data_IF_232179521841
#
_entry.id   IF_232179521841
#
_cell.length_a   1.000
_cell.length_b   1.000
_cell.length_c   1.000
_cell.angle_alpha   90.00
_cell.angle_beta   90.00
_cell.angle_gamma   90.00
#
_symmetry.space_group_name_H-M   'P 1'
#
loop_
_entity.id
_entity.type
_entity.pdbx_description
1 polymer ?
2 non-polymer ?
3 non-polymer ?
4 non-polymer ?
5 non-polymer ?
6 non-polymer ?
7 non-polymer ?
8 non-polymer ?
9 non-polymer ?
10 water ?
#
# COMPACT_ATOMS: atom_id res chain seq x y z
N UNK A 3 0.83 18.79 14.71
CA UNK A 3 -0.55 18.34 14.74
C UNK A 3 -1.27 18.65 13.43
N UNK A 4 -0.59 18.40 12.32
CA UNK A 4 -1.07 18.75 10.98
C UNK A 4 -1.03 17.44 10.13
N UNK A 5 -2.02 17.28 9.27
CA UNK A 5 -2.05 16.18 8.28
C UNK A 5 -1.77 16.74 6.90
N UNK A 6 -0.82 16.12 6.20
CA UNK A 6 -0.54 16.48 4.82
C UNK A 6 -1.39 15.71 3.84
N UNK A 7 -1.63 16.28 2.66
CA UNK A 7 -2.35 15.59 1.59
C UNK A 7 -1.66 15.92 0.27
N UNK A 8 -1.38 14.90 -0.53
CA UNK A 8 -0.88 15.12 -1.87
C UNK A 8 -1.85 14.52 -2.89
N UNK A 9 -2.13 15.29 -3.94
CA UNK A 9 -2.99 14.89 -5.06
C UNK A 9 -2.60 15.77 -6.24
N UNK A 10 -2.45 15.17 -7.41
CA UNK A 10 -2.19 15.95 -8.62
C UNK A 10 -2.95 15.33 -9.76
N UNK A 11 -3.81 16.12 -10.39
CA UNK A 11 -4.67 15.61 -11.46
C UNK A 11 -3.87 15.09 -12.67
N UNK A 12 -2.59 15.45 -12.79
CA UNK A 12 -1.74 14.89 -13.85
C UNK A 12 -1.64 13.37 -13.79
N UNK A 13 -1.81 12.78 -12.60
CA UNK A 13 -1.77 11.32 -12.50
C UNK A 13 -2.96 10.64 -13.15
N UNK A 14 -3.97 11.42 -13.55
CA UNK A 14 -5.09 10.87 -14.30
C UNK A 14 -4.72 10.54 -15.74
N UNK A 15 -3.57 11.03 -16.24
CA UNK A 15 -3.28 10.90 -17.65
C UNK A 15 -2.95 9.48 -18.10
N UNK A 16 -2.39 8.66 -17.22
CA UNK A 16 -2.15 7.24 -17.47
C UNK A 16 -3.51 6.58 -17.75
N UNK A 17 -3.62 5.89 -18.88
CA UNK A 17 -4.92 5.34 -19.25
C UNK A 17 -4.74 4.14 -20.15
N UNK A 18 -5.82 3.39 -20.29
CA UNK A 18 -5.85 2.20 -21.12
C UNK A 18 -6.53 2.55 -22.44
N UNK A 19 -5.75 2.68 -23.51
CA UNK A 19 -6.31 3.14 -24.78
C UNK A 19 -7.16 2.11 -25.50
N UNK A 20 -7.07 0.85 -25.08
CA UNK A 20 -7.78 -0.27 -25.73
C UNK A 20 -9.03 -0.66 -24.98
N UNK A 21 -9.16 -0.25 -23.73
CA UNK A 21 -10.28 -0.66 -22.88
C UNK A 21 -10.50 0.46 -21.88
N UNK A 22 -11.32 1.43 -22.26
CA UNK A 22 -11.52 2.62 -21.42
C UNK A 22 -12.27 2.32 -20.12
N UNK A 23 -12.83 1.10 -20.03
CA UNK A 23 -13.53 0.64 -18.83
C UNK A 23 -12.67 -0.24 -17.93
N UNK A 24 -11.38 -0.42 -18.26
CA UNK A 24 -10.46 -1.16 -17.39
C UNK A 24 -10.55 -0.59 -15.97
N UNK A 25 -10.61 -1.44 -14.93
CA UNK A 25 -10.91 -0.91 -13.59
C UNK A 25 -9.87 0.03 -12.97
N UNK A 26 -8.61 0.02 -13.44
CA UNK A 26 -7.62 0.94 -12.88
C UNK A 26 -7.79 2.30 -13.60
N UNK A 27 -8.88 2.98 -13.25
CA UNK A 27 -9.36 4.16 -13.95
C UNK A 27 -8.69 5.44 -13.48
N UNK A 28 -8.51 6.40 -14.42
CA UNK A 28 -8.08 7.74 -14.04
C UNK A 28 -8.95 8.34 -12.90
N UNK A 29 -10.26 8.10 -12.98
CA UNK A 29 -11.23 8.62 -12.04
C UNK A 29 -11.10 8.09 -10.61
N UNK A 30 -10.31 7.04 -10.41
CA UNK A 30 -10.09 6.55 -9.04
C UNK A 30 -9.58 7.69 -8.14
N UNK A 31 -8.57 8.42 -8.62
CA UNK A 31 -7.99 9.46 -7.78
C UNK A 31 -8.84 10.73 -7.71
N UNK A 32 -9.46 11.11 -8.82
CA UNK A 32 -10.31 12.30 -8.80
C UNK A 32 -11.55 12.08 -7.94
N UNK A 33 -12.13 10.87 -7.96
CA UNK A 33 -13.27 10.58 -7.09
C UNK A 33 -12.87 10.63 -5.62
N UNK A 34 -11.70 10.10 -5.28
CA UNK A 34 -11.28 10.14 -3.87
C UNK A 34 -11.04 11.60 -3.45
N UNK A 35 -10.35 12.36 -4.31
CA UNK A 35 -10.10 13.77 -4.01
C UNK A 35 -11.42 14.57 -3.84
N UNK A 36 -12.37 14.34 -4.74
CA UNK A 36 -13.66 15.03 -4.64
C UNK A 36 -14.36 14.69 -3.33
N UNK A 37 -14.30 13.43 -2.91
CA UNK A 37 -14.97 13.05 -1.67
C UNK A 37 -14.34 13.76 -0.46
N UNK A 38 -13.01 13.90 -0.47
CA UNK A 38 -12.32 14.68 0.56
C UNK A 38 -12.82 16.13 0.61
N UNK A 39 -13.07 16.72 -0.56
CA UNK A 39 -13.65 18.07 -0.62
C UNK A 39 -15.07 18.11 -0.04
N UNK A 40 -15.90 17.18 -0.50
CA UNK A 40 -17.29 17.11 -0.07
C UNK A 40 -17.43 16.95 1.44
N UNK A 41 -16.53 16.17 2.03
CA UNK A 41 -16.54 15.91 3.46
C UNK A 41 -15.80 16.98 4.26
N UNK A 42 -15.28 17.99 3.55
CA UNK A 42 -14.60 19.14 4.17
C UNK A 42 -13.33 18.72 4.91
N UNK A 43 -12.72 17.65 4.41
CA UNK A 43 -11.42 17.18 4.90
C UNK A 43 -10.26 17.90 4.23
N UNK A 44 -10.42 18.22 2.95
CA UNK A 44 -9.34 18.80 2.18
C UNK A 44 -8.86 20.13 2.79
N UNK A 45 -9.81 20.98 3.18
CA UNK A 45 -9.47 22.28 3.76
C UNK A 45 -8.81 22.18 5.14
N UNK A 46 -8.87 21.00 5.75
CA UNK A 46 -8.23 20.75 7.05
C UNK A 46 -6.81 20.23 6.94
N UNK A 47 -6.38 19.90 5.72
CA UNK A 47 -5.06 19.34 5.49
C UNK A 47 -4.09 20.38 4.95
N UNK A 48 -2.79 20.15 5.17
CA UNK A 48 -1.74 20.95 4.53
C UNK A 48 -1.44 20.29 3.19
N UNK A 49 -1.61 21.03 2.08
CA UNK A 49 -1.37 20.48 0.76
C UNK A 49 0.11 20.38 0.47
N UNK A 50 0.57 19.17 0.16
CA UNK A 50 1.96 18.91 -0.19
C UNK A 50 2.02 18.77 -1.71
N UNK A 51 2.97 19.44 -2.39
CA UNK A 51 2.99 19.34 -3.86
C UNK A 51 3.52 18.00 -4.34
N UNK A 52 3.00 17.56 -5.49
CA UNK A 52 3.59 16.43 -6.18
C UNK A 52 4.90 16.87 -6.82
N UNK A 53 5.78 15.92 -7.07
CA UNK A 53 6.95 16.15 -7.92
C UNK A 53 7.29 14.85 -8.60
N UNK A 54 8.13 14.94 -9.64
CA UNK A 54 8.66 13.74 -10.25
C UNK A 54 9.72 13.13 -9.36
N UNK A 55 9.67 11.80 -9.18
CA UNK A 55 10.85 11.07 -8.74
C UNK A 55 11.96 11.24 -9.78
N UNK A 56 13.20 11.28 -9.32
CA UNK A 56 14.34 11.25 -10.24
C UNK A 56 14.69 9.79 -10.55
N UNK A 57 15.42 9.60 -11.66
CA UNK A 57 15.86 8.26 -11.99
C UNK A 57 16.80 7.69 -10.93
N UNK A 58 17.63 8.54 -10.32
CA UNK A 58 18.48 8.09 -9.23
C UNK A 58 17.64 7.59 -8.04
N UNK A 59 16.53 8.28 -7.73
CA UNK A 59 15.63 7.80 -6.70
C UNK A 59 15.00 6.47 -7.10
N UNK A 60 14.58 6.31 -8.35
CA UNK A 60 14.03 5.02 -8.78
C UNK A 60 15.02 3.88 -8.59
N UNK A 61 16.31 4.19 -8.76
CA UNK A 61 17.39 3.22 -8.64
C UNK A 61 17.61 2.76 -7.20
N UNK A 62 16.94 3.39 -6.22
CA UNK A 62 16.96 2.88 -4.86
C UNK A 62 16.42 1.45 -4.78
N UNK A 63 15.44 1.14 -5.63
CA UNK A 63 14.81 -0.18 -5.64
C UNK A 63 14.84 -0.88 -7.00
N UNK A 64 15.01 -0.14 -8.10
CA UNK A 64 14.84 -0.74 -9.43
C UNK A 64 16.10 -0.75 -10.25
N UNK A 65 16.22 -1.73 -11.15
CA UNK A 65 17.38 -1.83 -12.04
C UNK A 65 17.35 -0.75 -13.09
N UNK A 66 18.53 -0.39 -13.59
CA UNK A 66 18.63 0.61 -14.64
C UNK A 66 17.91 0.12 -15.90
N UNK A 67 17.96 -1.19 -16.17
CA UNK A 67 17.30 -1.70 -17.36
C UNK A 67 15.78 -1.49 -17.25
N UNK A 68 15.21 -1.81 -16.09
CA UNK A 68 13.77 -1.66 -15.92
C UNK A 68 13.35 -0.20 -16.04
N UNK A 69 14.07 0.69 -15.40
CA UNK A 69 13.76 2.13 -15.47
C UNK A 69 13.78 2.60 -16.92
N UNK A 70 14.83 2.22 -17.64
CA UNK A 70 14.99 2.69 -19.03
C UNK A 70 13.91 2.12 -19.97
N UNK A 71 13.50 0.86 -19.74
CA UNK A 71 12.48 0.23 -20.58
C UNK A 71 11.14 0.97 -20.37
N UNK A 72 10.77 1.21 -19.11
CA UNK A 72 9.55 1.97 -18.89
C UNK A 72 9.66 3.39 -19.45
N UNK A 73 10.82 4.03 -19.28
CA UNK A 73 10.96 5.37 -19.82
C UNK A 73 10.80 5.36 -21.36
N UNK A 74 11.26 4.30 -22.01
CA UNK A 74 11.21 4.21 -23.49
C UNK A 74 9.75 4.22 -24.01
N UNK A 75 8.75 3.96 -23.14
CA UNK A 75 7.37 3.95 -23.58
C UNK A 75 6.80 5.35 -23.85
N UNK A 76 7.51 6.41 -23.43
CA UNK A 76 6.97 7.76 -23.54
C UNK A 76 6.68 8.20 -24.98
N UNK A 77 7.43 7.66 -25.94
CA UNK A 77 7.27 8.05 -27.34
C UNK A 77 6.81 6.92 -28.25
N UNK A 78 6.30 5.83 -27.66
CA UNK A 78 5.88 4.66 -28.45
C UNK A 78 4.54 4.86 -29.10
N UNK A 79 4.40 4.30 -30.29
CA UNK A 79 3.11 4.17 -30.95
C UNK A 79 2.25 3.10 -30.25
N UNK A 80 0.93 3.12 -30.49
CA UNK A 80 0.06 2.15 -29.84
C UNK A 80 0.49 0.68 -29.94
N UNK A 81 0.90 0.23 -31.14
CA UNK A 81 1.27 -1.16 -31.29
C UNK A 81 2.43 -1.54 -30.36
N UNK A 82 3.38 -0.61 -30.24
CA UNK A 82 4.53 -0.87 -29.42
C UNK A 82 4.23 -0.80 -27.92
N UNK A 83 3.32 0.10 -27.54
CA UNK A 83 2.83 0.12 -26.15
C UNK A 83 2.14 -1.19 -25.80
N UNK A 84 1.33 -1.72 -26.72
CA UNK A 84 0.67 -2.99 -26.48
C UNK A 84 1.68 -4.11 -26.31
N UNK A 85 2.65 -4.18 -27.23
CA UNK A 85 3.67 -5.23 -27.14
C UNK A 85 4.46 -5.15 -25.83
N UNK A 86 4.86 -3.93 -25.44
CA UNK A 86 5.62 -3.78 -24.20
C UNK A 86 4.79 -4.18 -22.98
N UNK A 87 3.56 -3.69 -22.89
CA UNK A 87 2.68 -4.01 -21.77
C UNK A 87 2.48 -5.50 -21.65
N UNK A 88 2.35 -6.19 -22.79
CA UNK A 88 2.13 -7.63 -22.81
C UNK A 88 3.33 -8.46 -22.37
N UNK A 89 4.51 -7.84 -22.24
CA UNK A 89 5.69 -8.53 -21.69
C UNK A 89 5.54 -8.80 -20.20
N UNK A 90 4.60 -8.11 -19.56
CA UNK A 90 4.39 -8.20 -18.13
C UNK A 90 3.08 -8.89 -17.78
N UNK A 91 2.93 -9.28 -16.52
CA UNK A 91 1.67 -9.81 -16.02
C UNK A 91 0.77 -8.61 -15.69
N UNK A 92 -0.29 -8.43 -16.47
CA UNK A 92 -1.36 -7.46 -16.11
C UNK A 92 -0.89 -6.01 -16.07
N UNK A 93 -0.35 -5.54 -17.21
CA UNK A 93 0.05 -4.15 -17.36
C UNK A 93 -0.52 -3.57 -18.65
N UNK A 94 -1.06 -2.36 -18.58
CA UNK A 94 -1.31 -1.52 -19.76
C UNK A 94 -0.47 -0.25 -19.65
N UNK A 95 -0.06 0.26 -20.81
CA UNK A 95 0.82 1.43 -20.87
C UNK A 95 0.30 2.43 -21.89
N UNK A 96 0.36 3.71 -21.52
CA UNK A 96 0.15 4.83 -22.46
C UNK A 96 1.40 5.71 -22.45
N UNK A 97 1.45 6.70 -23.32
CA UNK A 97 2.63 7.58 -23.39
C UNK A 97 2.82 8.36 -22.08
N UNK A 98 1.76 8.50 -21.27
CA UNK A 98 1.80 9.26 -20.03
C UNK A 98 2.15 8.42 -18.82
N UNK A 99 2.24 7.09 -19.00
CA UNK A 99 2.40 6.19 -17.84
C UNK A 99 3.67 6.42 -17.04
N UNK A 100 4.80 6.59 -17.74
CA UNK A 100 6.05 6.80 -17.03
C UNK A 100 5.98 8.06 -16.15
N UNK A 101 5.51 9.18 -16.72
CA UNK A 101 5.38 10.43 -15.93
C UNK A 101 4.49 10.24 -14.71
N UNK A 102 3.36 9.57 -14.93
CA UNK A 102 2.44 9.36 -13.82
C UNK A 102 3.07 8.53 -12.70
N UNK A 103 3.79 7.46 -13.06
CA UNK A 103 4.48 6.63 -12.08
C UNK A 103 5.54 7.44 -11.33
N UNK A 104 6.25 8.32 -12.05
CA UNK A 104 7.21 9.23 -11.40
C UNK A 104 6.52 10.16 -10.42
N UNK A 105 5.38 10.71 -10.81
CA UNK A 105 4.64 11.63 -9.94
C UNK A 105 4.12 10.91 -8.72
N UNK A 106 3.66 9.66 -8.87
CA UNK A 106 3.15 8.93 -7.70
C UNK A 106 4.28 8.75 -6.67
N UNK A 107 5.47 8.36 -7.16
CA UNK A 107 6.61 8.15 -6.26
C UNK A 107 7.10 9.47 -5.66
N UNK A 108 7.28 10.51 -6.47
CA UNK A 108 7.79 11.77 -5.93
C UNK A 108 6.83 12.43 -4.96
N UNK A 109 5.53 12.27 -5.16
CA UNK A 109 4.50 12.75 -4.21
C UNK A 109 4.71 12.11 -2.84
N UNK A 110 4.99 10.82 -2.84
CA UNK A 110 5.22 10.09 -1.61
C UNK A 110 6.54 10.48 -0.96
N UNK A 111 7.58 10.72 -1.77
CA UNK A 111 8.83 11.21 -1.18
C UNK A 111 8.61 12.56 -0.51
N UNK A 112 7.89 13.47 -1.17
CA UNK A 112 7.63 14.77 -0.55
C UNK A 112 6.82 14.63 0.74
N UNK A 113 5.92 13.66 0.77
CA UNK A 113 5.11 13.43 1.97
C UNK A 113 5.96 12.86 3.11
N UNK A 114 6.80 11.87 2.79
CA UNK A 114 7.73 11.34 3.80
C UNK A 114 8.67 12.42 4.33
N UNK A 115 9.18 13.24 3.43
CA UNK A 115 10.03 14.35 3.83
C UNK A 115 9.27 15.30 4.77
N UNK A 116 8.03 15.64 4.42
CA UNK A 116 7.25 16.54 5.27
C UNK A 116 7.07 15.97 6.69
N UNK A 117 6.85 14.66 6.78
CA UNK A 117 6.73 14.02 8.09
C UNK A 117 8.09 14.04 8.83
N UNK A 118 9.15 13.66 8.14
CA UNK A 118 10.43 13.48 8.84
C UNK A 118 11.12 14.78 9.20
N UNK A 119 10.76 15.87 8.51
CA UNK A 119 11.25 17.20 8.87
C UNK A 119 10.33 17.92 9.85
N UNK A 120 9.24 17.27 10.27
CA UNK A 120 8.32 17.85 11.27
C UNK A 120 7.35 18.89 10.74
N UNK A 121 7.20 18.99 9.42
CA UNK A 121 6.21 19.91 8.86
C UNK A 121 4.78 19.44 9.05
N UNK A 122 4.58 18.12 9.00
CA UNK A 122 3.30 17.51 9.28
C UNK A 122 3.54 16.31 10.17
N UNK A 123 2.50 15.85 10.89
CA UNK A 123 2.61 14.65 11.70
C UNK A 123 2.39 13.39 10.88
N UNK A 124 1.43 13.46 9.97
CA UNK A 124 1.03 12.30 9.16
C UNK A 124 0.54 12.82 7.82
N UNK A 125 0.24 11.92 6.88
CA UNK A 125 -0.11 12.37 5.53
C UNK A 125 -0.82 11.28 4.76
N UNK A 126 -1.48 11.72 3.70
CA UNK A 126 -2.20 10.83 2.80
C UNK A 126 -1.84 11.19 1.36
N UNK A 127 -1.59 10.17 0.54
CA UNK A 127 -1.15 10.35 -0.84
C UNK A 127 -2.15 9.67 -1.76
N UNK A 128 -2.86 10.50 -2.53
CA UNK A 128 -3.92 10.02 -3.45
C UNK A 128 -3.27 9.93 -4.81
N UNK A 129 -2.68 8.77 -5.11
CA UNK A 129 -1.76 8.59 -6.23
C UNK A 129 -2.13 7.37 -7.07
N UNK A 130 -1.79 7.41 -8.36
CA UNK A 130 -1.85 6.25 -9.25
C UNK A 130 -0.81 6.50 -10.34
N UNK A 131 -0.34 5.47 -11.07
CA UNK A 131 -0.63 4.04 -10.86
C UNK A 131 -0.09 3.53 -9.53
N UNK A 132 -0.57 2.36 -9.09
CA UNK A 132 -0.12 1.76 -7.84
C UNK A 132 1.31 1.20 -7.94
N UNK A 133 1.82 0.70 -6.82
CA UNK A 133 3.22 0.28 -6.70
C UNK A 133 3.55 -1.12 -6.25
N UNK A 134 2.71 -1.75 -5.39
CA UNK A 134 3.26 -2.85 -4.57
C UNK A 134 3.55 -4.16 -5.29
N UNK A 135 3.04 -4.33 -6.52
CA UNK A 135 3.41 -5.51 -7.32
C UNK A 135 4.69 -5.31 -8.11
N UNK A 136 5.20 -4.08 -8.20
CA UNK A 136 6.41 -3.85 -9.02
C UNK A 136 7.63 -4.41 -8.30
N UNK A 137 8.45 -5.10 -9.09
CA UNK A 137 9.66 -5.77 -8.61
C UNK A 137 10.88 -4.93 -9.00
N UNK A 138 12.06 -5.30 -8.47
CA UNK A 138 13.29 -4.60 -8.87
C UNK A 138 13.41 -4.48 -10.39
N UNK A 139 13.06 -5.57 -11.09
CA UNK A 139 13.34 -5.69 -12.52
C UNK A 139 12.12 -5.66 -13.45
N UNK A 140 10.91 -5.64 -12.91
CA UNK A 140 9.78 -5.80 -13.78
C UNK A 140 8.59 -5.10 -13.22
N UNK A 141 7.72 -4.71 -14.13
CA UNK A 141 6.38 -4.18 -13.80
C UNK A 141 5.41 -5.35 -13.67
N UNK A 142 4.32 -5.14 -12.92
CA UNK A 142 3.35 -6.19 -12.71
C UNK A 142 2.09 -5.62 -12.12
N UNK A 143 0.93 -6.16 -12.52
CA UNK A 143 -0.30 -5.91 -11.76
C UNK A 143 -0.62 -4.44 -11.59
N UNK A 144 -0.55 -3.69 -12.70
CA UNK A 144 -0.89 -2.26 -12.77
C UNK A 144 0.21 -1.35 -12.23
N UNK A 145 1.32 -1.93 -11.75
CA UNK A 145 2.36 -1.21 -11.04
C UNK A 145 3.64 -1.17 -11.87
N UNK A 146 4.25 0.02 -11.99
CA UNK A 146 5.53 0.19 -12.71
C UNK A 146 6.73 0.25 -11.81
N UNK A 147 6.62 1.07 -10.77
CA UNK A 147 7.69 1.26 -9.79
C UNK A 147 7.05 1.10 -8.41
N UNK A 148 7.83 0.59 -7.47
CA UNK A 148 7.25 0.26 -6.17
C UNK A 148 7.29 1.48 -5.24
N UNK A 149 6.27 2.30 -5.37
CA UNK A 149 6.17 3.56 -4.65
C UNK A 149 6.44 3.43 -3.16
N UNK A 150 5.78 2.48 -2.49
CA UNK A 150 5.97 2.33 -1.03
C UNK A 150 7.40 1.90 -0.70
N UNK A 151 7.94 0.94 -1.46
CA UNK A 151 9.30 0.48 -1.18
C UNK A 151 10.31 1.60 -1.41
N UNK A 152 10.11 2.35 -2.50
CA UNK A 152 10.97 3.50 -2.79
C UNK A 152 10.88 4.55 -1.70
N UNK A 153 9.68 4.77 -1.16
CA UNK A 153 9.50 5.75 -0.10
C UNK A 153 10.26 5.33 1.16
N UNK A 154 10.23 4.03 1.49
CA UNK A 154 11.01 3.56 2.63
C UNK A 154 12.51 3.82 2.41
N UNK A 155 13.02 3.51 1.21
CA UNK A 155 14.43 3.77 0.93
C UNK A 155 14.75 5.27 0.87
N UNK A 156 13.83 6.08 0.35
CA UNK A 156 14.02 7.52 0.33
C UNK A 156 14.13 8.03 1.77
N UNK A 157 13.22 7.58 2.64
CA UNK A 157 13.27 7.98 4.05
C UNK A 157 14.61 7.63 4.67
N UNK A 158 15.10 6.42 4.43
CA UNK A 158 16.41 6.00 4.94
C UNK A 158 17.53 6.89 4.37
N UNK A 159 17.37 7.36 3.15
CA UNK A 159 18.41 8.18 2.47
C UNK A 159 18.54 9.58 3.08
N UNK A 160 17.55 10.05 3.83
CA UNK A 160 17.57 11.38 4.44
C UNK A 160 17.69 11.32 5.95
N UNK A 161 17.82 10.10 6.50
CA UNK A 161 17.97 9.89 7.93
C UNK A 161 19.15 8.94 8.14
N UNK A 162 18.91 7.64 8.17
CA UNK A 162 19.98 6.66 8.24
C UNK A 162 19.52 5.37 7.59
N UNK A 163 20.50 4.61 7.14
CA UNK A 163 20.24 3.35 6.46
C UNK A 163 19.34 2.42 7.29
N UNK A 164 19.55 2.41 8.61
CA UNK A 164 18.83 1.51 9.52
C UNK A 164 17.54 2.07 10.08
N UNK A 165 17.06 3.22 9.59
CA UNK A 165 15.76 3.75 10.02
C UNK A 165 14.70 2.65 9.95
N UNK A 166 13.99 2.44 11.05
CA UNK A 166 13.00 1.34 11.11
C UNK A 166 11.70 1.79 10.46
N UNK A 167 11.39 1.19 9.32
CA UNK A 167 10.16 1.52 8.60
C UNK A 167 9.25 0.31 8.63
N UNK A 168 8.01 0.48 9.09
CA UNK A 168 6.98 -0.54 8.97
C UNK A 168 6.17 -0.23 7.73
N UNK A 169 5.99 -1.23 6.86
CA UNK A 169 5.01 -1.15 5.76
C UNK A 169 3.88 -2.11 6.07
N UNK A 170 2.68 -1.57 6.27
CA UNK A 170 1.48 -2.39 6.44
C UNK A 170 0.72 -2.32 5.13
N UNK A 171 0.48 -3.48 4.52
CA UNK A 171 -0.12 -3.54 3.19
C UNK A 171 -1.47 -4.22 3.34
N UNK A 172 -2.52 -3.40 3.34
CA UNK A 172 -3.89 -3.92 3.51
C UNK A 172 -4.67 -3.98 2.19
N UNK A 173 -4.01 -3.71 1.05
CA UNK A 173 -4.61 -4.05 -0.24
C UNK A 173 -4.96 -5.55 -0.19
N UNK A 174 -6.02 -5.95 -0.88
CA UNK A 174 -6.47 -7.35 -0.84
C UNK A 174 -5.45 -8.32 -1.46
N UNK A 175 -4.54 -7.80 -2.30
CA UNK A 175 -3.52 -8.62 -2.95
C UNK A 175 -2.20 -8.57 -2.20
N UNK A 176 -1.44 -9.65 -2.30
CA UNK A 176 -0.10 -9.66 -1.73
C UNK A 176 0.81 -8.69 -2.48
N UNK A 177 1.56 -7.87 -1.75
CA UNK A 177 2.58 -6.99 -2.37
C UNK A 177 3.84 -7.75 -2.62
N UNK A 178 3.82 -8.59 -3.66
CA UNK A 178 4.95 -9.45 -3.95
C UNK A 178 6.23 -8.62 -4.15
N UNK A 179 6.12 -7.47 -4.81
CA UNK A 179 7.31 -6.64 -5.08
C UNK A 179 7.91 -6.13 -3.78
N UNK A 180 7.05 -5.66 -2.86
CA UNK A 180 7.53 -5.12 -1.60
C UNK A 180 8.20 -6.22 -0.78
N UNK A 181 7.56 -7.40 -0.71
CA UNK A 181 8.16 -8.51 0.03
C UNK A 181 9.56 -8.80 -0.50
N UNK A 182 9.69 -8.92 -1.83
CA UNK A 182 10.97 -9.30 -2.44
C UNK A 182 12.02 -8.24 -2.21
N UNK A 183 11.68 -6.97 -2.38
CA UNK A 183 12.64 -5.89 -2.20
C UNK A 183 13.24 -5.91 -0.79
N UNK A 184 12.41 -6.22 0.23
CA UNK A 184 12.88 -6.17 1.62
C UNK A 184 13.13 -7.53 2.26
N UNK A 185 13.19 -8.60 1.45
CA UNK A 185 13.17 -9.95 2.04
C UNK A 185 14.33 -10.23 2.98
N UNK A 186 15.50 -9.64 2.70
CA UNK A 186 16.68 -9.83 3.55
C UNK A 186 16.96 -8.65 4.45
N UNK A 187 15.96 -7.80 4.66
CA UNK A 187 16.19 -6.56 5.36
C UNK A 187 15.46 -6.53 6.72
N UNK A 188 16.19 -6.30 7.82
CA UNK A 188 15.60 -6.14 9.15
C UNK A 188 15.25 -4.68 9.45
N UNK A 189 15.57 -3.75 8.56
CA UNK A 189 15.21 -2.34 8.79
C UNK A 189 13.80 -2.01 8.32
N UNK A 190 13.23 -2.86 7.47
CA UNK A 190 11.91 -2.65 6.91
C UNK A 190 11.10 -3.89 7.21
N UNK A 191 10.13 -3.73 8.12
CA UNK A 191 9.19 -4.79 8.48
C UNK A 191 8.02 -4.71 7.51
N UNK A 192 7.78 -5.76 6.75
CA UNK A 192 6.66 -5.83 5.80
C UNK A 192 5.59 -6.71 6.38
N UNK A 193 4.38 -6.17 6.55
CA UNK A 193 3.24 -6.95 7.04
C UNK A 193 2.13 -6.81 5.99
N UNK A 194 1.75 -7.92 5.38
CA UNK A 194 0.68 -7.92 4.38
C UNK A 194 -0.47 -8.80 4.84
N UNK A 195 -1.67 -8.27 4.69
CA UNK A 195 -2.89 -9.09 4.80
C UNK A 195 -3.40 -9.24 3.38
N UNK A 196 -3.82 -10.43 2.98
CA UNK A 196 -4.20 -10.59 1.56
C UNK A 196 -5.00 -11.85 1.37
N UNK A 197 -5.91 -11.79 0.42
CA UNK A 197 -6.56 -13.00 -0.04
C UNK A 197 -5.55 -13.88 -0.78
N UNK A 198 -5.58 -15.18 -0.46
CA UNK A 198 -4.59 -16.13 -0.95
C UNK A 198 -5.25 -17.31 -1.65
N UNK A 199 -6.20 -17.96 -0.98
CA UNK A 199 -6.92 -19.11 -1.55
C UNK A 199 -5.95 -20.18 -2.06
N UNK A 200 -4.96 -20.49 -1.24
CA UNK A 200 -4.00 -21.56 -1.55
C UNK A 200 -3.30 -21.35 -2.89
N UNK A 201 -3.14 -20.08 -3.29
CA UNK A 201 -2.49 -19.74 -4.57
C UNK A 201 -3.43 -19.46 -5.72
N UNK A 202 -4.75 -19.62 -5.52
CA UNK A 202 -5.70 -19.34 -6.59
C UNK A 202 -5.93 -17.85 -6.84
N UNK A 203 -5.61 -17.01 -5.86
CA UNK A 203 -5.87 -15.57 -5.98
C UNK A 203 -4.62 -14.83 -6.48
N UNK A 204 -4.80 -13.84 -7.36
CA UNK A 204 -3.68 -13.06 -7.90
C UNK A 204 -2.81 -12.51 -6.75
N UNK A 205 -1.47 -12.57 -6.83
CA UNK A 205 -0.67 -12.89 -8.01
C UNK A 205 -0.23 -14.38 -8.09
N UNK A 206 -0.96 -15.28 -7.43
CA UNK A 206 -0.91 -16.73 -7.73
C UNK A 206 0.40 -17.40 -7.38
N UNK A 207 1.06 -16.92 -6.35
CA UNK A 207 2.35 -17.45 -5.92
C UNK A 207 2.33 -17.88 -4.46
N UNK A 208 2.99 -18.99 -4.16
CA UNK A 208 3.21 -19.43 -2.79
C UNK A 208 4.12 -18.50 -1.97
N UNK A 209 4.72 -17.49 -2.63
CA UNK A 209 5.49 -16.46 -1.93
C UNK A 209 4.62 -15.72 -0.91
N UNK A 210 3.30 -15.74 -1.11
CA UNK A 210 2.36 -15.03 -0.25
C UNK A 210 1.93 -15.83 0.99
N UNK A 211 2.40 -17.06 1.16
CA UNK A 211 1.96 -17.87 2.28
C UNK A 211 2.62 -17.46 3.59
N UNK A 212 2.01 -17.92 4.68
CA UNK A 212 2.43 -17.50 6.03
C UNK A 212 3.81 -17.97 6.42
N UNK A 213 4.33 -19.00 5.75
CA UNK A 213 5.62 -19.55 6.11
C UNK A 213 6.79 -18.76 5.50
N UNK A 214 6.50 -17.72 4.72
CA UNK A 214 7.54 -16.87 4.14
C UNK A 214 7.75 -15.74 5.15
N UNK A 215 8.76 -15.93 6.01
CA UNK A 215 8.96 -15.11 7.20
C UNK A 215 10.15 -14.17 7.06
N UNK A 216 10.79 -14.18 5.89
CA UNK A 216 12.02 -13.41 5.68
C UNK A 216 13.23 -14.30 5.57
N UNK A 217 14.33 -13.72 5.09
CA UNK A 217 15.54 -14.48 4.80
C UNK A 217 16.76 -13.82 5.40
N UNK A 218 17.69 -14.64 5.86
CA UNK A 218 18.97 -14.12 6.38
C UNK A 218 18.75 -13.15 7.55
N UNK A 219 19.39 -11.98 7.50
CA UNK A 219 19.18 -10.98 8.55
C UNK A 219 17.74 -10.47 8.60
N UNK A 220 17.01 -10.65 7.50
CA UNK A 220 15.57 -10.31 7.50
C UNK A 220 14.64 -11.38 8.03
N UNK A 221 15.16 -12.47 8.57
CA UNK A 221 14.28 -13.51 9.05
C UNK A 221 13.45 -13.00 10.26
N UNK A 222 12.13 -13.13 10.14
CA UNK A 222 11.17 -12.56 11.09
C UNK A 222 10.57 -11.23 10.67
N UNK A 223 11.12 -10.61 9.63
CA UNK A 223 10.73 -9.25 9.24
C UNK A 223 9.81 -9.21 8.02
N UNK A 224 9.20 -10.35 7.69
CA UNK A 224 8.21 -10.45 6.64
C UNK A 224 7.03 -11.25 7.22
N UNK A 225 5.88 -10.60 7.31
CA UNK A 225 4.69 -11.21 7.94
C UNK A 225 3.57 -11.25 6.92
N UNK A 226 3.26 -12.44 6.43
CA UNK A 226 2.15 -12.65 5.51
C UNK A 226 0.98 -13.24 6.26
N UNK A 227 -0.18 -12.59 6.11
CA UNK A 227 -1.44 -13.02 6.74
C UNK A 227 -2.38 -13.39 5.60
N UNK A 228 -2.40 -14.68 5.20
CA UNK A 228 -3.12 -15.08 3.98
C UNK A 228 -4.50 -15.60 4.31
N UNK A 229 -5.51 -15.08 3.62
CA UNK A 229 -6.88 -15.53 3.80
C UNK A 229 -7.26 -16.59 2.79
N UNK A 230 -7.95 -17.61 3.30
CA UNK A 230 -8.50 -18.69 2.48
C UNK A 230 -9.96 -18.89 2.84
N UNK A 231 -10.75 -19.34 1.87
CA UNK A 231 -12.12 -19.73 2.16
C UNK A 231 -13.13 -18.61 2.00
N UNK A 232 -12.92 -17.70 1.05
CA UNK A 232 -13.97 -16.77 0.64
C UNK A 232 -14.00 -15.47 1.42
N UNK A 233 -15.13 -14.82 1.43
CA UNK A 233 -15.13 -13.47 1.91
C UNK A 233 -14.75 -13.31 3.37
N UNK A 234 -14.06 -12.22 3.61
CA UNK A 234 -13.63 -11.75 4.92
C UNK A 234 -14.04 -10.30 5.06
N UNK A 235 -14.16 -9.84 6.31
CA UNK A 235 -14.57 -8.45 6.53
C UNK A 235 -13.99 -7.89 7.81
N UNK A 236 -14.70 -6.91 8.38
CA UNK A 236 -14.18 -6.20 9.54
C UNK A 236 -13.77 -7.13 10.70
N UNK A 237 -14.59 -8.15 11.03
CA UNK A 237 -14.19 -8.98 12.19
C UNK A 237 -12.80 -9.62 12.01
N UNK A 238 -12.53 -10.14 10.81
CA UNK A 238 -11.27 -10.82 10.54
C UNK A 238 -10.11 -9.84 10.51
N UNK A 239 -10.32 -8.66 9.91
CA UNK A 239 -9.24 -7.65 9.87
C UNK A 239 -8.94 -7.12 11.26
N UNK A 240 -9.98 -6.85 12.05
CA UNK A 240 -9.77 -6.39 13.43
C UNK A 240 -9.02 -7.45 14.23
N UNK A 241 -9.37 -8.72 14.05
CA UNK A 241 -8.70 -9.82 14.80
C UNK A 241 -7.24 -9.92 14.37
N UNK A 242 -6.98 -9.81 13.07
CA UNK A 242 -5.58 -9.88 12.60
C UNK A 242 -4.77 -8.71 13.18
N UNK A 243 -5.36 -7.52 13.24
CA UNK A 243 -4.64 -6.39 13.85
C UNK A 243 -4.41 -6.60 15.34
N UNK A 244 -5.42 -7.14 16.04
CA UNK A 244 -5.35 -7.35 17.48
C UNK A 244 -4.25 -8.40 17.80
N UNK A 245 -4.28 -9.53 17.10
CA UNK A 245 -3.40 -10.65 17.45
C UNK A 245 -2.02 -10.59 16.83
N UNK A 246 -1.90 -9.94 15.66
CA UNK A 246 -0.66 -10.03 14.86
C UNK A 246 -0.07 -8.66 14.57
N UNK A 247 -0.80 -7.81 13.84
CA UNK A 247 -0.18 -6.60 13.29
C UNK A 247 0.31 -5.69 14.40
N UNK A 248 -0.55 -5.40 15.36
CA UNK A 248 -0.21 -4.42 16.42
C UNK A 248 0.83 -4.93 17.40
N UNK A 249 0.74 -6.19 17.88
CA UNK A 249 1.79 -6.67 18.78
C UNK A 249 3.15 -6.71 18.13
N UNK A 250 3.22 -7.16 16.88
CA UNK A 250 4.51 -7.21 16.18
C UNK A 250 5.02 -5.79 15.96
N UNK A 251 4.14 -4.91 15.46
CA UNK A 251 4.55 -3.54 15.18
C UNK A 251 5.07 -2.85 16.43
N UNK A 252 4.40 -3.01 17.57
CA UNK A 252 4.89 -2.36 18.80
C UNK A 252 6.26 -2.88 19.17
N UNK A 253 6.49 -4.17 19.01
CA UNK A 253 7.77 -4.77 19.34
C UNK A 253 8.88 -4.27 18.40
N UNK A 254 8.55 -4.09 17.13
CA UNK A 254 9.50 -3.56 16.15
C UNK A 254 9.85 -2.10 16.42
N UNK A 255 8.89 -1.34 16.94
CA UNK A 255 9.08 0.08 17.30
C UNK A 255 9.48 0.91 16.07
N UNK A 256 8.62 0.95 15.05
CA UNK A 256 8.97 1.70 13.85
C UNK A 256 9.17 3.19 14.12
N UNK A 257 10.00 3.77 13.27
CA UNK A 257 10.21 5.22 13.28
C UNK A 257 9.38 5.93 12.21
N UNK A 258 8.80 5.14 11.30
CA UNK A 258 7.92 5.64 10.24
C UNK A 258 7.03 4.48 9.84
N UNK A 259 5.74 4.75 9.64
CA UNK A 259 4.79 3.75 9.15
C UNK A 259 4.30 4.19 7.79
N UNK A 260 4.46 3.31 6.80
CA UNK A 260 3.85 3.47 5.48
C UNK A 260 2.72 2.48 5.37
N UNK A 261 1.59 2.93 4.86
CA UNK A 261 0.48 2.03 4.61
C UNK A 261 0.35 1.90 3.08
N UNK A 262 0.51 0.67 2.58
CA UNK A 262 0.14 0.34 1.19
C UNK A 262 -1.37 0.09 1.28
N UNK A 263 -2.09 1.20 1.06
CA UNK A 263 -3.52 1.29 1.36
C UNK A 263 -4.28 1.10 0.07
N UNK A 264 -4.38 -0.15 -0.36
CA UNK A 264 -5.38 -0.49 -1.36
C UNK A 264 -6.73 -0.55 -0.69
N UNK A 265 -7.79 -0.29 -1.44
CA UNK A 265 -9.13 -0.39 -0.91
C UNK A 265 -9.94 -1.44 -1.69
N UNK A 266 -9.24 -2.44 -2.21
CA UNK A 266 -9.88 -3.53 -2.91
C UNK A 266 -10.34 -4.66 -2.00
N UNK A 267 -10.08 -4.59 -0.68
CA UNK A 267 -10.75 -5.49 0.27
C UNK A 267 -12.11 -4.89 0.70
N UNK A 268 -12.50 -3.77 0.11
CA UNK A 268 -13.71 -3.06 0.57
C UNK A 268 -14.97 -3.75 0.10
N UNK A 269 -16.01 -3.65 0.94
CA UNK A 269 -17.36 -3.96 0.50
C UNK A 269 -17.62 -3.25 -0.83
N UNK A 270 -18.13 -4.01 -1.80
CA UNK A 270 -18.44 -3.49 -3.12
C UNK A 270 -17.37 -3.68 -4.18
N UNK A 271 -16.15 -4.06 -3.81
CA UNK A 271 -15.09 -4.20 -4.82
C UNK A 271 -15.36 -5.43 -5.66
N UNK A 272 -15.31 -5.27 -7.00
CA UNK A 272 -15.60 -6.38 -7.89
C UNK A 272 -14.47 -7.40 -7.99
N UNK A 273 -13.27 -7.01 -7.60
CA UNK A 273 -12.13 -7.93 -7.76
C UNK A 273 -11.81 -8.59 -6.42
N UNK A 274 -11.96 -7.88 -5.30
CA UNK A 274 -11.51 -8.43 -4.05
C UNK A 274 -12.44 -9.46 -3.41
N UNK A 275 -13.74 -9.22 -3.54
CA UNK A 275 -14.73 -10.15 -2.97
C UNK A 275 -14.83 -10.13 -1.45
N UNK A 276 -14.31 -9.08 -0.82
CA UNK A 276 -14.32 -8.92 0.64
C UNK A 276 -15.30 -7.81 1.05
N UNK A 277 -15.43 -7.62 2.37
CA UNK A 277 -16.49 -6.80 2.93
C UNK A 277 -15.98 -5.80 3.95
N UNK A 278 -14.71 -5.38 3.89
CA UNK A 278 -14.23 -4.37 4.86
C UNK A 278 -14.98 -3.06 4.64
N UNK A 279 -15.47 -2.48 5.73
CA UNK A 279 -16.30 -1.27 5.63
C UNK A 279 -15.46 -0.02 5.80
N UNK A 280 -16.02 1.17 5.47
CA UNK A 280 -15.23 2.40 5.68
C UNK A 280 -14.88 2.58 7.16
N UNK A 281 -15.81 2.21 8.04
CA UNK A 281 -15.57 2.27 9.48
C UNK A 281 -14.45 1.31 9.88
N UNK A 282 -14.41 0.13 9.26
CA UNK A 282 -13.31 -0.80 9.48
C UNK A 282 -11.96 -0.18 9.15
N UNK A 283 -11.83 0.42 7.95
CA UNK A 283 -10.59 1.09 7.57
C UNK A 283 -10.23 2.22 8.54
N UNK A 284 -11.24 2.96 9.03
CA UNK A 284 -10.98 3.99 10.04
C UNK A 284 -10.34 3.40 11.29
N UNK A 285 -10.88 2.27 11.78
CA UNK A 285 -10.29 1.63 12.95
C UNK A 285 -8.88 1.12 12.72
N UNK A 286 -8.61 0.56 11.54
CA UNK A 286 -7.26 0.12 11.25
C UNK A 286 -6.28 1.32 11.26
N UNK A 287 -6.69 2.42 10.64
CA UNK A 287 -5.87 3.63 10.63
C UNK A 287 -5.62 4.13 12.04
N UNK A 288 -6.67 4.20 12.85
CA UNK A 288 -6.56 4.72 14.19
C UNK A 288 -5.57 3.89 15.03
N UNK A 289 -5.59 2.57 14.83
CA UNK A 289 -4.63 1.71 15.51
C UNK A 289 -3.20 2.02 15.08
N UNK A 290 -2.95 2.15 13.78
CA UNK A 290 -1.60 2.44 13.30
C UNK A 290 -1.07 3.80 13.78
N UNK A 291 -1.98 4.75 14.06
CA UNK A 291 -1.59 6.06 14.55
C UNK A 291 -0.94 6.01 15.93
N UNK A 292 -1.11 4.89 16.63
CA UNK A 292 -0.46 4.71 17.93
C UNK A 292 1.03 4.36 17.84
N UNK A 293 1.51 4.12 16.62
CA UNK A 293 2.91 3.75 16.35
C UNK A 293 3.72 4.95 15.90
N UNK A 294 5.05 4.86 16.08
CA UNK A 294 5.99 5.79 15.46
C UNK A 294 5.68 7.25 15.82
N UNK A 295 5.18 7.50 17.03
CA UNK A 295 4.77 8.84 17.45
C UNK A 295 3.79 9.47 16.46
N UNK A 296 2.98 8.62 15.82
CA UNK A 296 1.97 9.11 14.89
C UNK A 296 2.44 9.36 13.46
N UNK A 297 3.70 9.01 13.15
CA UNK A 297 4.29 9.25 11.82
C UNK A 297 3.83 8.18 10.83
N UNK A 298 2.68 8.45 10.22
CA UNK A 298 2.00 7.50 9.31
C UNK A 298 1.74 8.20 7.98
N UNK A 299 2.10 7.53 6.89
CA UNK A 299 1.85 7.97 5.52
C UNK A 299 0.99 6.91 4.85
N UNK A 300 -0.24 7.28 4.44
CA UNK A 300 -1.17 6.37 3.79
C UNK A 300 -1.05 6.56 2.29
N UNK A 301 -0.69 5.50 1.55
CA UNK A 301 -0.41 5.57 0.12
C UNK A 301 -1.44 4.72 -0.61
N UNK A 302 -2.21 5.33 -1.53
CA UNK A 302 -3.19 4.54 -2.29
C UNK A 302 -2.50 3.46 -3.13
N UNK A 303 -3.02 2.23 -3.08
CA UNK A 303 -2.63 1.11 -3.95
C UNK A 303 -3.81 0.81 -4.86
N UNK A 304 -4.43 -0.38 -4.73
CA UNK A 304 -5.61 -0.74 -5.54
C UNK A 304 -6.92 -0.28 -4.93
N UNK A 305 -7.99 -0.89 -5.43
CA UNK A 305 -9.34 -0.50 -5.04
C UNK A 305 -10.10 0.07 -6.22
N UNK A 306 -11.22 -0.60 -6.57
CA UNK A 306 -11.83 -0.42 -7.88
C UNK A 306 -13.29 -0.03 -7.87
N UNK A 307 -13.96 -0.05 -6.71
CA UNK A 307 -15.32 0.48 -6.64
C UNK A 307 -15.16 1.95 -6.26
N UNK A 308 -15.51 2.86 -7.19
CA UNK A 308 -15.22 4.27 -6.99
C UNK A 308 -15.87 4.85 -5.72
N UNK A 309 -17.09 4.45 -5.45
CA UNK A 309 -17.75 4.91 -4.24
C UNK A 309 -17.06 4.32 -2.99
N UNK A 310 -16.75 3.02 -3.01
CA UNK A 310 -16.13 2.37 -1.86
C UNK A 310 -14.78 2.97 -1.53
N UNK A 311 -13.94 3.19 -2.54
CA UNK A 311 -12.60 3.68 -2.26
C UNK A 311 -12.66 5.12 -1.78
N UNK A 312 -13.59 5.91 -2.32
CA UNK A 312 -13.70 7.31 -1.94
C UNK A 312 -14.13 7.45 -0.48
N UNK A 313 -15.11 6.65 -0.05
CA UNK A 313 -15.57 6.69 1.32
C UNK A 313 -14.49 6.14 2.27
N UNK A 314 -13.85 5.06 1.84
CA UNK A 314 -12.89 4.38 2.71
C UNK A 314 -11.64 5.23 2.93
N UNK A 315 -11.04 5.74 1.84
CA UNK A 315 -9.80 6.50 2.05
C UNK A 315 -10.10 7.78 2.82
N UNK A 316 -11.26 8.39 2.52
CA UNK A 316 -11.68 9.61 3.26
C UNK A 316 -11.79 9.38 4.78
N UNK A 317 -12.33 8.24 5.18
CA UNK A 317 -12.42 7.86 6.59
C UNK A 317 -11.04 7.74 7.20
N UNK A 318 -10.09 7.21 6.43
CA UNK A 318 -8.72 7.14 6.92
C UNK A 318 -8.17 8.56 7.18
N UNK A 319 -8.37 9.48 6.23
CA UNK A 319 -7.89 10.84 6.42
C UNK A 319 -8.55 11.50 7.63
N UNK A 320 -9.85 11.28 7.81
CA UNK A 320 -10.54 11.78 9.00
C UNK A 320 -9.84 11.31 10.27
N UNK A 321 -9.43 10.03 10.31
CA UNK A 321 -8.70 9.53 11.46
C UNK A 321 -7.37 10.23 11.65
N UNK A 322 -6.62 10.40 10.55
CA UNK A 322 -5.34 11.09 10.64
C UNK A 322 -5.48 12.49 11.21
N UNK A 323 -6.59 13.14 10.87
CA UNK A 323 -6.89 14.52 11.33
C UNK A 323 -7.28 14.57 12.79
N UNK A 324 -7.46 13.41 13.44
CA UNK A 324 -7.78 13.34 14.85
C UNK A 324 -9.24 13.16 15.21
N UNK A 325 -10.08 12.90 14.21
CA UNK A 325 -11.53 12.69 14.47
C UNK A 325 -11.73 11.40 15.23
N UNK A 326 -12.77 11.36 16.05
CA UNK A 326 -13.05 10.16 16.84
C UNK A 326 -13.48 9.00 15.95
N UNK A 327 -12.96 7.78 16.22
CA UNK A 327 -13.35 6.61 15.41
C UNK A 327 -14.84 6.34 15.42
N UNK A 328 -15.42 5.94 14.27
CA UNK A 328 -16.86 5.67 14.20
C UNK A 328 -17.20 4.38 14.91
N UNK A 329 -18.46 4.21 15.27
CA UNK A 329 -18.90 2.95 15.86
C UNK A 329 -18.73 1.81 14.88
N UNK A 330 -18.28 0.67 15.41
CA UNK A 330 -18.06 -0.54 14.63
C UNK A 330 -18.92 -1.70 15.13
N UNK A 334 -18.88 -9.77 14.49
CA UNK A 334 -19.21 -11.17 14.63
C UNK A 334 -18.02 -12.10 15.00
N UNK A 335 -18.30 -13.34 15.46
CA UNK A 335 -17.26 -14.41 15.49
C UNK A 335 -16.61 -14.56 14.11
N UNK A 336 -15.34 -14.98 14.08
CA UNK A 336 -14.62 -15.08 12.83
C UNK A 336 -15.01 -16.29 12.07
N UNK A 337 -14.85 -16.20 10.76
CA UNK A 337 -14.91 -17.42 9.96
C UNK A 337 -13.83 -18.38 10.44
N UNK A 338 -14.16 -19.66 10.42
CA UNK A 338 -13.24 -20.72 10.87
C UNK A 338 -11.91 -20.64 10.15
N UNK A 339 -11.93 -20.46 8.84
CA UNK A 339 -10.68 -20.43 8.10
C UNK A 339 -9.82 -19.22 8.49
N UNK A 340 -10.45 -18.11 8.93
CA UNK A 340 -9.70 -16.93 9.38
C UNK A 340 -8.99 -17.21 10.69
N UNK A 341 -9.65 -17.91 11.62
CA UNK A 341 -8.98 -18.35 12.84
C UNK A 341 -7.76 -19.25 12.49
N UNK A 342 -7.95 -20.16 11.53
CA UNK A 342 -6.85 -21.03 11.12
C UNK A 342 -5.69 -20.21 10.55
N UNK A 343 -5.99 -19.23 9.69
CA UNK A 343 -4.94 -18.37 9.14
C UNK A 343 -4.18 -17.61 10.23
N UNK A 344 -4.91 -16.99 11.16
CA UNK A 344 -4.25 -16.22 12.20
C UNK A 344 -3.37 -17.15 13.05
N UNK A 345 -3.87 -18.33 13.39
CA UNK A 345 -3.06 -19.25 14.18
C UNK A 345 -1.82 -19.74 13.44
N UNK A 346 -1.93 -19.92 12.12
CA UNK A 346 -0.76 -20.32 11.34
C UNK A 346 0.31 -19.23 11.38
N UNK A 347 -0.11 -17.97 11.28
CA UNK A 347 0.86 -16.88 11.32
C UNK A 347 1.47 -16.75 12.71
N UNK A 348 0.64 -16.88 13.75
CA UNK A 348 1.15 -16.86 15.12
C UNK A 348 2.24 -17.92 15.31
N UNK A 349 1.98 -19.13 14.84
CA UNK A 349 2.97 -20.18 15.02
C UNK A 349 4.24 -19.87 14.23
N UNK A 350 4.09 -19.32 13.02
CA UNK A 350 5.25 -18.99 12.18
C UNK A 350 6.13 -17.91 12.79
N UNK A 351 5.52 -16.97 13.51
CA UNK A 351 6.23 -15.78 13.96
C UNK A 351 6.58 -15.75 15.42
N UNK A 352 5.98 -16.63 16.24
CA UNK A 352 6.38 -16.72 17.65
C UNK A 352 7.88 -16.92 17.92
N UNK A 353 8.63 -17.62 17.01
CA UNK A 353 10.07 -17.71 17.27
C UNK A 353 10.77 -16.36 17.23
N UNK A 354 10.18 -15.38 16.54
CA UNK A 354 10.85 -14.09 16.30
C UNK A 354 10.33 -12.95 17.15
N UNK A 355 9.10 -13.07 17.63
CA UNK A 355 8.41 -11.93 18.27
C UNK A 355 7.87 -12.40 19.61
N UNK A 356 8.46 -11.90 20.69
CA UNK A 356 8.07 -12.30 22.05
C UNK A 356 6.60 -12.00 22.36
N UNK A 357 6.09 -10.94 21.75
CA UNK A 357 4.74 -10.48 21.95
C UNK A 357 3.70 -11.52 21.52
N UNK A 358 4.11 -12.51 20.74
CA UNK A 358 3.19 -13.53 20.23
C UNK A 358 3.15 -14.77 21.11
N UNK A 359 3.97 -14.79 22.15
CA UNK A 359 4.13 -15.99 22.97
C UNK A 359 3.20 -16.05 24.16
X LIG B 1 -4.90 -5.00 -5.07
X LIG C 1 -1.78 -6.84 1.04
X LIG D 1 11.66 -7.35 5.58
X LIG E 1 -1.54 -13.57 21.33
X LIG E 1 -1.22 -14.93 20.94
X LIG E 1 -1.80 -12.79 20.02
X LIG E 1 -0.94 -11.58 19.96
X LIG F 1 -4.94 -3.92 18.55
X LIG F 1 -6.19 -4.18 17.87
X LIG F 1 -4.64 -2.51 19.06
X LIG F 1 -3.39 -2.38 19.80
X LIG G 1 -4.03 -5.32 -18.74
X LIG G 1 -4.15 -5.31 -17.33
X LIG G 1 -4.34 -4.19 -19.69
X LIG G 1 -5.39 -4.06 -20.62
X LIG G 1 -6.55 -4.69 -20.38
X LIG G 1 -7.71 -4.04 -20.98
X LIG G 1 -8.61 -5.09 -20.86
X LIG H 1 2.77 -5.24 22.39
X LIG H 1 3.85 -5.77 21.57
X LIG H 1 1.62 -6.14 22.34
X LIG H 1 1.95 -7.25 23.09
X LIG H 1 0.86 -8.02 23.35
X LIG H 1 1.00 -9.52 23.15
X LIG H 1 0.16 -10.02 22.10
X LIG I 1 -3.30 -1.17 -31.36
X LIG I 1 -2.52 -2.33 -30.90
X LIG I 1 -2.01 -3.08 -30.60
X LIG J 1 10.60 -15.14 2.65
X LIG J 1 10.40 -13.46 2.52
X LIG J 1 10.27 -12.32 2.44
X LIG K 1 12.78 17.59 -2.60
X LIG L 1 7.90 -21.24 9.80
X LIG M 1 12.66 -9.16 16.34
X LIG M 1 13.33 -8.54 17.45
X LIG M 1 13.51 -10.30 15.80
X LIG M 1 13.55 -11.36 16.76
X LIG M 1 12.86 -10.82 14.53
X LIG M 1 13.68 -11.86 13.98
X LIG N 1 -3.37 -4.22 -8.42
X LIG N 1 -4.38 -4.95 -8.37
X LIG N 1 -5.32 -4.83 -7.46
X LIG N 1 -5.18 -3.91 -6.44
X LIG N 1 -4.72 -5.89 -9.48
X LIG N 1 -6.00 -6.29 -9.83
X LIG N 1 -6.20 -7.07 -10.96
X LIG N 1 -5.13 -7.43 -11.77
X LIG N 1 -3.86 -7.03 -11.42
X LIG N 1 -3.66 -6.25 -10.29
X LIG N 1 -5.26 -8.23 -13.05
X LIG N 1 -6.63 -8.69 -13.27
X LIG N 1 -7.11 -9.87 -12.78
X LIG N 1 -6.31 -10.86 -12.01
X LIG N 1 -7.28 -11.79 -11.28
X LIG N 1 -8.39 -12.19 -12.17
X LIG N 1 -7.85 -12.91 -13.29
X LIG N 1 -9.27 -11.11 -12.64
X LIG N 1 -8.44 -9.97 -13.08
X LIG N 1 -8.81 -8.80 -13.78
X LIG N 1 -7.66 -8.01 -13.88
X LIG N 1 -10.01 -8.32 -14.34
X LIG N 1 -9.99 -7.10 -14.95
X LIG N 1 -8.82 -6.36 -15.08
X LIG N 1 -7.64 -6.79 -14.54
#
# INVERSE_FOLDING_TARGET
>A
SSPITGLVYDQRMMLHHNMWDSHHPELPQRISRIFSRHEELRLLSRCHRIPARLATEEELALCHSSKHISIIKSSEHMKPRDLNRLGDEYNSIFISNESYTCALLAAGSCFNSAQAILTGQVRNAVAIVRPPGHHAEKDTACGFCFFNTAALTARYAQSITRESLRVLIVDWDVHHGNGTQHIFEEDDSVLYISLHRYEDGAFFPNSEDANYDKVGLGKGRGYNVNIPWNGGKMGDPEYMAAFHHLVMPIAREFAPELVLVSAGFDAARGDPLGGFQVTPEGYAHLTHQLMSLAAGRVLIILEGGYNLTSISESMSMCTSMLLGDSPPSLDHLTPLKTSATVSINNVLRAHAPFWSSLR
>B hetero
1 ZN ZN
>C hetero
1 K K
>D hetero
1 K K
>E hetero
1 EDO C1 O1 C2 O2
>F hetero
1 EDO C1 O1 C2 O2
>G hetero
1 PEG C1 O1 C2 O2 C3 C4 O4
>H hetero
1 PEG C1 O1 C2 O2 C3 C4 O4
>I hetero
1 SCN S C N
>J hetero
1 SCN S C N
>K hetero
1 NA NA
>L hetero
1 K K
>M hetero
1 GOL C1 O1 C2 O2 C3 O3
>N hetero
1 N9W O2 C1 N1 O1 C2 C7 C6 C5 C4 C3 C8 N2 C20 C19 C18 N3 C17 C16 C15 C14 C9 C13 C12 C11 C10
#
